data_IF_003573726368
#
_entry.id   IF_003573726368
#
_cell.length_a   1.000
_cell.length_b   1.000
_cell.length_c   1.000
_cell.angle_alpha   90.00
_cell.angle_beta   90.00
_cell.angle_gamma   90.00
#
_symmetry.space_group_name_H-M   'P 1'
#
loop_
_entity.id
_entity.type
_entity.pdbx_description
1 polymer ?
#
# COMPACT_ATOMS: atom_id res chain seq x y z
N UNK A 1 6.94 -20.67 -24.24
CA UNK A 1 7.95 -19.48 -23.28
C UNK A 1 6.55 -18.46 -22.70
N UNK A 2 6.27 -18.69 -21.88
CA UNK A 2 4.80 -18.17 -21.32
C UNK A 2 5.44 -16.93 -20.26
N UNK A 3 5.57 -15.90 -20.96
CA UNK A 3 5.51 -14.24 -19.86
C UNK A 3 4.40 -13.73 -19.31
N UNK A 4 4.40 -14.44 -17.86
CA UNK A 4 3.15 -13.71 -17.21
C UNK A 4 3.99 -12.34 -16.82
N UNK A 5 2.88 -11.41 -17.51
CA UNK A 5 3.26 -10.13 -17.64
C UNK A 5 2.46 -9.42 -16.12
N UNK A 6 3.08 -9.41 -14.86
CA UNK A 6 2.63 -8.54 -13.60
C UNK A 6 2.18 -7.18 -13.38
N UNK A 7 0.71 -7.27 -13.86
CA UNK A 7 0.04 -6.04 -13.84
C UNK A 7 0.38 -5.07 -12.75
N UNK A 8 1.20 -5.47 -11.84
CA UNK A 8 1.78 -4.00 -10.75
C UNK A 8 3.15 -3.77 -11.25
N UNK A 9 3.74 -4.14 -11.65
CA UNK A 9 4.99 -3.88 -12.89
C UNK A 9 4.43 -2.53 -13.58
N UNK A 10 3.45 -3.07 -14.59
CA UNK A 10 3.22 -2.07 -15.13
C UNK A 10 2.35 -1.13 -14.84
N UNK A 11 1.31 -1.31 -13.72
CA UNK A 11 0.86 -0.54 -12.85
C UNK A 11 1.48 0.60 -11.98
N UNK A 12 3.24 0.17 -12.06
CA UNK A 12 4.04 1.19 -11.44
C UNK A 12 4.64 2.04 -12.09
N UNK A 13 4.30 1.79 -13.59
CA UNK A 13 5.36 2.93 -14.92
C UNK A 13 4.66 3.47 -15.34
N UNK A 14 3.20 3.39 -15.22
CA UNK A 14 1.96 4.41 -15.23
C UNK A 14 1.04 5.04 -14.33
N UNK A 15 2.01 5.00 -13.12
CA UNK A 15 1.41 6.22 -12.01
C UNK A 15 0.16 5.55 -11.89
N UNK A 16 -0.44 4.20 -11.56
CA UNK A 16 -1.90 4.09 -11.25
C UNK A 16 -2.89 3.95 -12.21
N UNK A 17 -2.42 4.09 -13.06
CA UNK A 17 -3.57 4.41 -14.44
C UNK A 17 -5.07 3.46 -14.50
N UNK A 18 -5.50 4.32 -14.57
CA UNK A 18 -6.99 3.09 -14.91
C UNK A 18 -6.78 2.40 -16.23
N UNK A 19 -6.31 1.33 -16.55
CA UNK A 19 -6.78 0.58 -17.78
C UNK A 19 -4.90 0.71 -18.54
N UNK A 20 -4.31 -0.76 -18.78
CA UNK A 20 -3.26 -1.18 -19.44
C UNK A 20 -3.48 -1.36 -20.92
N UNK A 21 -2.86 -1.18 -22.14
CA UNK A 21 -2.57 -2.22 -23.27
C UNK A 21 -1.02 -2.38 -23.61
N UNK A 22 -1.03 -3.50 -24.11
CA UNK A 22 0.66 -3.75 -24.51
C UNK A 22 0.23 -4.11 -25.78
N UNK A 23 1.17 -3.61 -26.55
CA UNK A 23 1.50 -3.65 -28.28
C UNK A 23 3.13 -4.34 -28.49
N UNK A 24 2.78 -5.04 -29.96
CA UNK A 24 3.85 -5.61 -30.19
C UNK A 24 4.55 -3.99 -30.96
N UNK A 25 5.76 -4.89 -31.68
CA UNK A 25 6.82 -3.77 -32.33
C UNK A 25 5.76 -3.01 -33.52
N UNK A 26 4.16 -3.42 -33.93
CA UNK A 26 3.83 -3.22 -35.08
C UNK A 26 2.30 -2.44 -34.84
N UNK A 27 2.45 -1.81 -33.13
CA UNK A 27 1.00 -1.75 -32.54
C UNK A 27 0.06 -2.12 -32.44
N UNK A 28 0.02 -3.99 -32.78
CA UNK A 28 -1.22 -4.45 -33.03
C UNK A 28 -1.60 -4.75 -31.17
N UNK A 29 -2.53 -4.77 -30.32
CA UNK A 29 -2.57 -5.30 -28.73
C UNK A 29 -2.24 -6.57 -28.82
N UNK A 30 -1.00 -6.92 -28.44
CA UNK A 30 -1.12 -8.53 -27.45
C UNK A 30 -1.43 -8.81 -26.43
N UNK A 31 -2.33 -7.55 -25.33
CA UNK A 31 -2.98 -7.73 -23.87
C UNK A 31 -3.37 -6.74 -23.80
N UNK A 32 -4.61 -6.82 -23.33
CA UNK A 32 -5.18 -5.36 -23.03
C UNK A 32 -5.82 -5.97 -21.70
N UNK A 33 -6.60 -4.30 -20.70
CA UNK A 33 -7.02 -4.82 -19.35
C UNK A 33 -8.40 -5.73 -19.81
N UNK A 34 -9.08 -6.32 -18.77
CA UNK A 34 -10.39 -7.25 -20.02
C UNK A 34 -11.55 -5.84 -19.53
N UNK A 35 -11.23 -4.76 -19.09
CA UNK A 35 -12.80 -3.72 -19.04
C UNK A 35 -12.11 -2.84 -20.57
N UNK A 36 -11.95 -3.30 -21.31
CA UNK A 36 -11.77 -3.02 -22.48
C UNK A 36 -11.75 -3.57 -23.76
N UNK A 37 -12.30 -3.69 -24.96
CA UNK A 37 -12.65 -4.24 -26.08
C UNK A 37 -11.07 -4.45 -26.79
N UNK A 38 -10.86 -5.37 -27.40
CA UNK A 38 -10.07 -5.68 -28.36
C UNK A 38 -10.57 -4.60 -29.66
N UNK A 39 -10.93 -4.20 -30.27
CA UNK A 39 -11.32 -2.68 -31.23
C UNK A 39 -11.21 -1.55 -30.36
N UNK A 40 -11.21 -1.29 -29.76
CA UNK A 40 -10.93 -0.17 -28.43
C UNK A 40 -9.07 -0.27 -28.60
N UNK A 41 -8.43 -1.14 -28.26
CA UNK A 41 -7.35 -1.56 -28.05
C UNK A 41 -6.53 -1.53 -29.50
N UNK A 42 -6.80 -2.33 -30.79
CA UNK A 42 -6.79 -1.53 -31.50
C UNK A 42 -6.57 -0.50 -32.12
N UNK A 43 -7.67 0.65 -31.82
CA UNK A 43 -8.11 1.86 -32.35
C UNK A 43 -7.27 2.76 -31.37
N UNK A 44 -6.44 2.14 -30.14
CA UNK A 44 -5.02 3.24 -29.69
C UNK A 44 -4.11 2.77 -30.25
N UNK A 45 -3.88 1.64 -30.52
CA UNK A 45 -2.62 1.28 -31.26
C UNK A 45 -2.55 2.27 -32.61
N UNK A 46 -3.51 1.99 -33.20
CA UNK A 46 -3.22 2.87 -34.61
C UNK A 46 -3.09 4.49 -34.23
N UNK A 47 -3.82 5.22 -32.68
CA UNK A 47 -3.82 6.55 -32.69
C UNK A 47 -2.10 6.88 -32.85
N UNK A 48 -1.52 5.62 -31.37
CA UNK A 48 0.02 5.78 -30.99
C UNK A 48 0.92 5.25 -32.39
N UNK A 49 0.59 4.29 -33.41
CA UNK A 49 1.28 4.51 -34.11
C UNK A 49 1.30 5.55 -35.66
N UNK A 50 0.31 6.57 -35.26
CA UNK A 50 0.00 7.62 -36.40
C UNK A 50 1.47 8.62 -35.62
N UNK A 51 1.92 8.67 -34.75
CA UNK A 51 2.24 9.28 -34.09
C UNK A 51 3.73 9.01 -33.15
N UNK A 52 4.81 8.65 -33.32
CA UNK A 52 6.01 7.81 -33.06
C UNK A 52 6.65 8.60 -32.30
N UNK A 53 5.96 9.62 -31.27
CA UNK A 53 7.16 10.08 -30.21
C UNK A 53 6.78 9.41 -28.87
N UNK A 54 7.32 8.96 -27.86
CA UNK A 54 7.36 8.40 -26.63
C UNK A 54 7.06 9.64 -25.60
N UNK A 55 5.84 9.13 -24.64
CA UNK A 55 5.71 10.59 -23.72
C UNK A 55 4.72 11.41 -24.32
N UNK A 56 3.97 11.47 -25.17
CA UNK A 56 2.86 12.08 -25.49
C UNK A 56 1.52 11.88 -24.93
N UNK A 57 0.93 12.43 -24.25
CA UNK A 57 -0.87 12.07 -23.88
C UNK A 57 -1.62 12.56 -25.09
N UNK A 58 -2.20 11.41 -25.36
CA UNK A 58 -3.19 11.66 -26.49
C UNK A 58 -4.64 11.64 -25.46
N UNK A 59 -5.62 12.53 -26.19
CA UNK A 59 -6.89 12.36 -25.30
C UNK A 59 -7.68 11.76 -26.39
N UNK A 60 -8.41 10.55 -26.31
CA UNK A 60 -9.36 9.82 -26.85
C UNK A 60 -10.73 9.75 -26.49
N UNK A 61 -11.56 10.53 -26.74
CA UNK A 61 -12.67 10.11 -25.94
C UNK A 61 -12.64 10.99 -24.31
N UNK A 62 -12.78 10.18 -23.33
CA UNK A 62 -12.53 10.07 -22.11
C UNK A 62 -11.02 9.92 -21.51
N UNK A 63 -10.27 9.38 -22.42
CA UNK A 63 -8.97 8.45 -21.42
C UNK A 63 -7.94 9.76 -22.23
N UNK A 64 -7.00 9.63 -21.30
CA UNK A 64 -5.74 10.21 -21.57
C UNK A 64 -4.80 9.09 -21.68
N UNK A 65 -4.18 8.92 -22.92
CA UNK A 65 -2.80 7.74 -23.16
C UNK A 65 -1.62 8.30 -23.31
N UNK A 66 -1.00 7.59 -22.62
CA UNK A 66 0.33 7.95 -22.36
C UNK A 66 1.26 6.29 -22.75
N UNK A 67 2.08 6.59 -23.78
CA UNK A 67 2.98 5.34 -24.10
C UNK A 67 4.64 5.25 -23.58
N UNK A 68 4.87 4.36 -23.32
CA UNK A 68 6.59 4.23 -23.08
C UNK A 68 6.92 2.69 -23.78
N UNK A 69 7.86 3.04 -24.48
CA UNK A 69 8.56 1.82 -24.66
C UNK A 69 9.04 0.66 -23.62
N UNK A 70 9.41 -0.66 -23.83
CA UNK A 70 10.16 -1.09 -23.11
C UNK A 70 11.03 -1.50 -24.25
N UNK A 71 12.70 -1.38 -23.21
CA UNK A 71 13.48 -2.44 -24.01
C UNK A 71 13.75 -3.70 -24.72
N UNK A 72 12.90 -4.39 -23.35
CA UNK A 72 12.74 -5.84 -24.07
C UNK A 72 11.67 -5.96 -25.08
N UNK A 73 12.13 -6.51 -26.28
CA UNK A 73 11.52 -7.24 -27.46
C UNK A 73 9.93 -5.98 -28.19
N UNK A 74 11.20 -4.37 -28.69
CA UNK A 74 10.31 -3.22 -29.15
C UNK A 74 8.80 -3.20 -29.00
N UNK A 75 8.63 -3.72 -27.36
CA UNK A 75 6.89 -4.02 -27.51
C UNK A 75 6.61 -2.11 -26.37
N UNK A 76 5.65 -2.18 -26.63
CA UNK A 76 4.56 -0.74 -26.57
C UNK A 76 3.97 -0.90 -25.36
N UNK A 77 3.87 0.30 -24.45
CA UNK A 77 3.00 -0.33 -23.26
C UNK A 77 2.30 1.14 -23.34
N UNK A 78 0.80 1.11 -23.67
CA UNK A 78 -0.17 2.53 -23.20
C UNK A 78 -0.74 2.37 -21.88
N UNK A 79 -0.09 3.18 -21.13
CA UNK A 79 -1.26 3.52 -20.16
C UNK A 79 -2.53 4.51 -20.27
N UNK A 80 -3.97 3.82 -19.61
CA UNK A 80 -4.70 4.75 -20.09
C UNK A 80 -5.32 5.40 -18.72
N UNK A 81 -5.66 6.51 -18.38
CA UNK A 81 -6.57 7.22 -17.31
C UNK A 81 -7.76 8.10 -17.51
N UNK A 82 -8.80 7.63 -17.28
CA UNK A 82 -10.25 7.81 -17.09
C UNK A 82 -9.76 9.28 -16.85
N UNK A 83 -10.34 10.28 -17.63
CA UNK A 83 -10.67 12.04 -17.26
C UNK A 83 -12.06 11.75 -15.97
N UNK A 84 -12.67 11.13 -15.85
CA UNK A 84 -13.95 11.35 -15.20
C UNK A 84 -13.31 11.30 -13.70
N UNK A 85 -12.55 10.54 -13.09
CA UNK A 85 -12.31 10.72 -12.11
C UNK A 85 -11.49 12.01 -11.49
N UNK A 86 -10.57 12.48 -11.80
CA UNK A 86 -10.16 13.72 -11.70
C UNK A 86 -11.41 14.90 -12.06
N UNK A 87 -11.76 14.83 -13.60
CA UNK A 87 -12.64 15.97 -13.64
C UNK A 87 -14.11 15.85 -12.20
N UNK A 88 -14.69 14.39 -12.03
CA UNK A 88 -15.53 14.37 -10.85
C UNK A 88 -15.06 14.70 -9.63
N UNK A 89 -13.95 14.66 -9.14
CA UNK A 89 -13.08 15.78 -7.97
C UNK A 89 -13.07 16.80 -7.84
N UNK A 90 -12.64 17.32 -9.14
CA UNK A 90 -12.89 18.32 -9.51
C UNK A 90 -13.84 19.84 -9.60
N UNK A 91 -15.06 19.04 -9.73
CA UNK A 91 -16.56 19.40 -9.71
C UNK A 91 -17.21 19.46 -8.48
N UNK A 92 -16.27 17.80 -7.60
CA UNK A 92 -16.80 18.29 -6.00
C UNK A 92 -16.66 19.35 -5.61
N UNK A 93 -14.97 19.83 -5.44
CA UNK A 93 -14.47 20.78 -5.43
C UNK A 93 -15.43 21.86 -5.43
N UNK A 94 -15.96 22.08 -7.45
CA UNK A 94 -16.10 23.54 -7.55
C UNK A 94 -17.63 23.63 -6.99
N UNK A 95 -18.55 22.39 -6.98
CA UNK A 95 -19.66 22.65 -6.57
C UNK A 95 -19.96 23.27 -4.72
N UNK A 96 -18.98 22.53 -4.18
CA UNK A 96 -18.50 22.98 -2.74
C UNK A 96 -18.21 24.58 -2.79
N UNK A 97 -17.27 25.39 -3.62
CA UNK A 97 -17.00 26.67 -3.38
C UNK A 97 -17.99 27.22 -4.04
N UNK A 98 -19.21 26.96 -4.40
CA UNK A 98 -20.31 27.26 -5.27
C UNK A 98 -21.40 27.54 -4.02
N UNK A 99 -21.18 26.55 -2.70
CA UNK A 99 -22.18 26.36 -2.14
C UNK A 99 -22.24 27.36 -0.94
N UNK A 100 -20.34 27.22 -0.66
CA UNK A 100 -19.78 28.32 0.08
C UNK A 100 -20.23 29.86 0.03
N UNK A 101 -19.80 29.94 -1.33
CA UNK A 101 -20.11 31.20 -1.91
C UNK A 101 -21.41 31.67 -2.08
N UNK A 102 -22.63 31.05 -2.08
CA UNK A 102 -23.86 31.01 -1.83
C UNK A 102 -24.00 31.06 -0.54
N UNK A 103 -23.75 30.49 0.23
CA UNK A 103 -24.19 30.71 1.70
C UNK A 103 -23.43 31.84 2.16
N UNK A 104 -22.33 32.41 1.97
CA UNK A 104 -22.35 33.76 2.42
C UNK A 104 -22.64 35.18 1.98
N UNK A 105 -23.49 34.77 0.29
CA UNK A 105 -24.12 35.64 -0.51
C UNK A 105 -25.80 35.94 0.26
N UNK A 106 -25.59 34.62 1.39
CA UNK A 106 -26.95 34.64 2.14
C UNK A 106 -26.70 34.77 3.50
N UNK A 107 -25.56 34.94 3.74
CA UNK A 107 -25.51 35.54 5.26
C UNK A 107 -25.50 37.39 5.06
N UNK A 108 -24.21 37.73 4.05
CA UNK A 108 -24.46 39.29 3.59
C UNK A 108 -25.93 39.43 3.28
N UNK A 109 -26.93 38.85 2.40
CA UNK A 109 -28.47 39.78 2.23
C UNK A 109 -28.98 39.90 4.00
N UNK A 110 -29.13 39.11 4.29
CA UNK A 110 -29.64 38.66 5.62
C UNK A 110 -29.35 39.75 6.64
N UNK A 111 -27.99 40.21 6.60
CA UNK A 111 -27.28 41.20 7.59
C UNK A 111 -27.28 42.81 6.68
N UNK A 112 -26.98 42.76 5.55
CA UNK A 112 -27.70 44.07 4.86
C UNK A 112 -29.38 44.03 4.95
N UNK A 113 -30.09 43.22 5.50
CA UNK A 113 -31.35 43.52 5.42
C UNK A 113 -31.74 44.18 7.01
N UNK A 114 -30.77 42.97 7.66
CA UNK A 114 -31.07 44.15 8.96
C UNK A 114 -30.91 45.30 9.60
N UNK A 115 -29.64 45.75 8.86
CA UNK A 115 -29.03 46.90 9.18
C UNK A 115 -29.67 48.13 8.08
N UNK A 116 -30.58 47.52 6.87
CA UNK A 116 -31.13 48.48 6.39
C UNK A 116 -32.45 48.68 7.23
N UNK A 117 -32.97 47.90 7.64
CA UNK A 117 -34.36 47.38 8.36
C UNK A 117 -33.97 49.10 9.99
N UNK A 118 -32.47 48.27 10.86
CA UNK A 118 -32.37 49.26 11.68
C UNK A 118 -31.99 50.91 11.39
N UNK A 119 -31.67 51.40 10.16
CA UNK A 119 -31.28 52.47 9.66
C UNK A 119 -32.43 52.94 9.35
N UNK A 120 -33.17 52.56 8.65
CA UNK A 120 -34.79 52.89 8.17
C UNK A 120 -35.07 53.58 9.73
N UNK A 121 -35.09 52.82 10.64
CA UNK A 121 -36.12 52.72 12.01
C UNK A 121 -35.54 54.06 12.69
N UNK A 122 -34.04 53.93 12.65
CA UNK A 122 -33.38 55.39 12.99
C UNK A 122 -33.75 56.35 12.26
N UNK A 123 -33.46 56.84 11.17
CA UNK A 123 -33.97 57.95 10.07
C UNK A 123 -35.60 58.11 10.41
N UNK A 124 -36.45 57.01 10.60
CA UNK A 124 -37.70 57.32 10.91
C UNK A 124 -37.91 58.23 11.97
N UNK A 125 -36.97 57.47 13.30
CA UNK A 125 -37.33 58.00 14.06
C UNK A 125 -36.99 59.83 14.24
N UNK A 126 -35.58 60.01 13.48
CA UNK A 126 -35.31 61.10 13.29
C UNK A 126 -36.20 62.18 12.68
N UNK A 127 -36.89 61.93 11.72
CA UNK A 127 -37.56 62.78 10.52
C UNK A 127 -38.76 62.96 11.92
N UNK A 128 -39.40 61.84 12.53
CA UNK A 128 -40.57 62.18 13.37
C UNK A 128 -40.56 63.10 14.91
N UNK A 129 -39.02 62.86 15.05
CA UNK A 129 -38.07 63.96 16.21
C UNK A 129 -38.92 65.10 15.35
N UNK A 130 -37.79 65.69 14.47
CA UNK A 130 -37.90 66.89 13.16
C UNK A 130 -39.24 67.62 13.33
N UNK A 131 -39.86 66.78 12.61
CA UNK A 131 -41.53 67.12 12.55
C UNK A 131 -41.97 67.14 13.83
N UNK A 132 -41.72 66.57 14.96
CA UNK A 132 -42.18 67.27 16.27
C UNK A 132 -42.06 68.55 16.49
N UNK A 133 -40.57 68.53 16.21
CA UNK A 133 -39.98 70.22 16.69
C UNK A 133 -40.27 71.26 16.04
N UNK A 134 -40.99 71.07 14.88
CA UNK A 134 -41.32 71.73 13.44
C UNK A 134 -42.90 71.64 14.33
N UNK A 135 -43.74 71.07 14.69
CA UNK A 135 -44.84 71.43 15.16
C UNK A 135 -45.06 71.86 16.34
N UNK A 136 -44.51 71.26 16.96
CA UNK A 136 -44.33 72.16 18.56
C UNK A 136 -43.25 73.51 18.50
N UNK A 137 -44.14 74.64 18.24
CA UNK A 137 -44.09 75.90 18.23
C UNK A 137 -43.95 76.25 19.68
N UNK A 138 -44.17 75.70 20.80
CA UNK A 138 -44.54 76.05 21.92
C UNK A 138 -43.86 75.43 23.19
N UNK A 139 -42.59 76.58 23.49
CA UNK A 139 -42.11 76.42 24.27
C UNK A 139 -42.82 75.78 25.66
N UNK A 140 -42.39 74.60 25.61
CA UNK A 140 -42.18 74.00 27.03
C UNK A 140 -42.13 72.63 27.11
N UNK A 141 -40.89 71.73 26.60
CA UNK A 141 -40.83 70.51 26.51
C UNK A 141 -39.88 69.90 27.52
N UNK A 142 -40.18 69.59 28.98
CA UNK A 142 -39.30 69.47 29.59
C UNK A 142 -38.36 67.62 28.79
N UNK A 143 -36.96 67.94 28.51
CA UNK A 143 -36.07 66.71 28.79
C UNK A 143 -35.76 66.03 29.18
N UNK A 144 -36.86 64.96 29.74
CA UNK A 144 -36.94 63.67 30.15
C UNK A 144 -36.16 62.63 29.51
N UNK A 145 -35.08 63.05 28.94
CA UNK A 145 -34.37 61.33 28.42
C UNK A 145 -33.84 60.49 29.85
N UNK A 146 -34.48 59.36 30.03
CA UNK A 146 -34.27 58.88 30.79
C UNK A 146 -32.89 58.12 30.53
N UNK A 147 -32.12 58.19 31.50
CA UNK A 147 -30.91 57.78 31.75
C UNK A 147 -31.02 56.55 31.68
N UNK A 148 -31.07 55.74 30.53
CA UNK A 148 -30.49 54.38 30.03
C UNK A 148 -29.00 54.39 29.35
N UNK A 149 -28.37 54.24 30.67
CA UNK A 149 -27.31 54.55 29.76
C UNK A 149 -26.77 52.92 29.06
N UNK A 150 -27.25 52.19 28.84
CA UNK A 150 -26.66 50.77 27.98
C UNK A 150 -25.69 51.58 26.98
N UNK A 151 -24.08 51.20 27.04
CA UNK A 151 -22.90 51.27 26.43
C UNK A 151 -23.59 51.12 24.71
N UNK A 152 -24.20 52.41 24.23
CA UNK A 152 -24.83 52.03 22.70
C UNK A 152 -23.72 52.48 21.63
N UNK A 153 -23.48 51.29 21.25
CA UNK A 153 -22.67 51.01 19.96
C UNK A 153 -22.53 51.71 19.30
N UNK A 154 -21.79 53.15 19.14
CA UNK A 154 -21.15 53.90 18.10
C UNK A 154 -22.13 53.42 16.65
N UNK A 155 -22.55 54.16 15.65
CA UNK A 155 -22.95 54.20 14.19
C UNK A 155 -21.59 53.32 13.49
N UNK A 156 -20.32 54.44 13.65
CA UNK A 156 -19.20 54.13 13.32
C UNK A 156 -18.54 52.14 13.62
N UNK A 157 -18.30 51.86 14.91
CA UNK A 157 -18.25 50.92 15.61
C UNK A 157 -19.23 49.33 15.20
N UNK A 158 -20.58 49.84 14.85
CA UNK A 158 -21.43 49.17 13.93
C UNK A 158 -20.92 48.64 12.76
N UNK A 159 -20.94 49.83 11.77
CA UNK A 159 -20.19 49.53 10.44
C UNK A 159 -19.06 48.33 10.49
N UNK A 160 -18.05 48.83 11.27
CA UNK A 160 -16.87 48.29 11.94
C UNK A 160 -17.07 46.91 12.16
N UNK A 161 -17.59 46.32 12.80
CA UNK A 161 -18.41 45.11 13.67
C UNK A 161 -18.94 44.27 12.05
N UNK A 162 -20.09 45.41 11.42
CA UNK A 162 -20.13 44.74 10.39
C UNK A 162 -19.21 44.22 9.08
N UNK A 163 -18.20 45.40 8.61
CA UNK A 163 -17.49 44.82 7.98
C UNK A 163 -16.29 43.56 8.17
N UNK A 164 -15.89 43.75 9.65
CA UNK A 164 -15.38 42.79 10.38
C UNK A 164 -16.28 41.13 10.04
N UNK A 165 -17.37 41.82 10.80
CA UNK A 165 -17.85 40.15 11.12
C UNK A 165 -18.53 39.39 9.01
N UNK A 166 -18.97 40.23 8.45
CA UNK A 166 -19.08 40.01 6.70
C UNK A 166 -18.24 39.79 6.13
N UNK A 167 -16.79 39.69 6.44
CA UNK A 167 -15.47 39.34 5.59
C UNK A 167 -14.88 37.90 6.39
N UNK A 168 -14.96 38.50 8.14
CA UNK A 168 -13.81 37.61 8.92
C UNK A 168 -14.85 36.51 9.00
N UNK A 169 -16.07 36.07 9.05
CA UNK A 169 -16.39 34.89 9.03
C UNK A 169 -16.66 34.32 8.13
N UNK A 170 -16.99 34.24 6.85
CA UNK A 170 -16.99 33.55 5.95
C UNK A 170 -15.48 32.96 5.68
N UNK A 171 -14.32 34.02 5.91
CA UNK A 171 -12.95 33.59 5.32
C UNK A 171 -12.60 32.28 6.63
N UNK A 172 -12.98 32.76 8.11
CA UNK A 172 -12.84 31.43 8.65
C UNK A 172 -13.66 30.56 8.78
N UNK A 173 -14.72 30.61 8.10
CA UNK A 173 -16.10 28.79 7.59
C UNK A 173 -14.96 28.50 6.88
N UNK A 174 -14.31 29.08 5.47
CA UNK A 174 -13.76 28.85 4.64
C UNK A 174 -12.55 28.04 4.67
N UNK A 175 -11.97 28.69 5.66
CA UNK A 175 -10.71 27.78 6.50
C UNK A 175 -10.55 26.71 6.87
N UNK A 176 -11.90 26.40 7.46
CA UNK A 176 -11.92 25.76 8.18
C UNK A 176 -12.72 24.63 7.48
N UNK A 177 -13.23 24.53 6.71
CA UNK A 177 -13.51 23.74 5.31
C UNK A 177 -12.38 23.10 4.48
N UNK A 178 -11.87 24.08 3.96
CA UNK A 178 -10.57 23.53 3.53
C UNK A 178 -10.10 22.61 4.24
N UNK A 179 -9.54 23.33 5.35
CA UNK A 179 -8.66 22.18 6.21
C UNK A 179 -9.42 20.84 6.57
N UNK A 180 -10.56 21.02 6.97
CA UNK A 180 -11.24 19.53 7.04
C UNK A 180 -11.17 18.93 5.57
N UNK A 181 -11.43 19.10 4.31
CA UNK A 181 -11.09 18.64 3.23
C UNK A 181 -9.62 18.37 2.81
N UNK A 182 -8.91 18.66 2.98
CA UNK A 182 -7.51 18.74 2.38
C UNK A 182 -7.08 17.95 3.75
N UNK A 183 -7.25 17.56 4.66
CA UNK A 183 -7.06 16.66 5.76
C UNK A 183 -7.61 15.05 5.01
N UNK A 184 -8.68 15.42 4.87
CA UNK A 184 -9.48 13.80 4.68
C UNK A 184 -9.13 13.06 3.11
N UNK A 185 -8.45 14.28 1.66
CA UNK A 185 -8.22 13.76 0.83
C UNK A 185 -6.57 13.10 1.16
N UNK A 186 -6.02 14.26 2.01
CA UNK A 186 -4.78 13.91 2.49
C UNK A 186 -4.10 12.27 3.11
N UNK A 187 -5.35 11.79 3.50
CA UNK A 187 -5.19 11.31 4.35
C UNK A 187 -5.63 9.38 3.61
N UNK A 188 -6.79 10.04 2.78
CA UNK A 188 -7.34 9.00 1.61
C UNK A 188 -5.93 8.66 0.59
N UNK A 189 -5.53 9.92 0.24
CA UNK A 189 -4.42 9.13 -0.92
C UNK A 189 -3.12 8.69 0.15
N UNK A 190 -2.68 8.63 1.06
CA UNK A 190 -1.82 8.56 1.57
C UNK A 190 -1.90 7.03 2.03
N UNK A 191 -3.27 6.79 2.78
CA UNK A 191 -3.47 5.27 2.86
C UNK A 191 -3.18 4.26 1.70
N UNK A 192 -4.16 5.11 0.35
CA UNK A 192 -4.09 4.11 -1.19
C UNK A 192 -2.25 4.07 -1.43
N UNK A 193 -1.60 4.74 -1.52
CA UNK A 193 -0.24 4.81 -1.68
C UNK A 193 0.49 3.80 -0.70
N UNK A 194 0.01 3.89 0.22
CA UNK A 194 0.67 3.01 1.24
C UNK A 194 0.13 1.83 1.27
N UNK A 195 -1.05 1.15 0.73
CA UNK A 195 -1.67 -0.04 0.37
C UNK A 195 -1.10 -0.50 -0.58
N UNK A 196 -0.76 0.67 -2.20
CA UNK A 196 -0.12 -0.37 -3.21
C UNK A 196 1.28 -0.77 -2.97
N UNK A 197 1.82 0.12 -2.16
CA UNK A 197 3.21 -0.04 -1.80
C UNK A 197 3.45 -1.44 -0.71
N UNK A 198 2.34 -1.70 0.21
CA UNK A 198 1.92 -3.02 0.42
C UNK A 198 1.82 -4.10 -0.16
N UNK A 199 1.46 -4.20 -1.00
CA UNK A 199 0.66 -5.23 -1.82
C UNK A 199 1.79 -5.56 -3.02
N UNK A 200 2.31 -4.30 -3.22
CA UNK A 200 3.67 -4.81 -4.11
C UNK A 200 4.95 -5.58 -2.58
N UNK A 201 4.78 -5.05 -1.87
CA UNK A 201 5.64 -5.61 -1.02
C UNK A 201 5.45 -7.35 -0.50
N UNK A 202 4.35 -7.29 -0.49
CA UNK A 202 3.94 -8.43 -0.50
C UNK A 202 4.12 -9.51 -1.61
N UNK A 203 3.61 -8.92 -2.54
CA UNK A 203 3.65 -10.05 -3.84
C UNK A 203 5.20 -10.22 -4.02
N UNK A 204 6.08 -9.33 -3.77
CA UNK A 204 7.64 -9.42 -3.64
C UNK A 204 8.19 -10.56 -3.00
N UNK A 205 7.11 -10.68 -1.56
CA UNK A 205 8.02 -11.60 -0.80
C UNK A 205 7.10 -12.69 -0.79
N UNK A 206 5.71 -12.63 -1.16
CA UNK A 206 4.95 -14.54 -2.05
C UNK A 206 6.24 -15.08 -2.96
N UNK A 207 6.58 -14.18 -4.00
CA UNK A 207 7.37 -14.48 -5.29
C UNK A 207 8.39 -15.50 -4.55
N UNK A 208 9.12 -14.38 -3.41
CA UNK A 208 10.71 -14.72 -3.13
C UNK A 208 10.65 -15.91 -2.59
N UNK A 209 9.62 -16.12 -1.76
CA UNK A 209 8.95 -17.67 -1.19
C UNK A 209 8.92 -18.61 -2.33
N UNK A 210 7.98 -18.18 -2.87
CA UNK A 210 7.38 -19.09 -3.93
C UNK A 210 8.88 -20.00 -4.88
N UNK A 211 9.84 -18.93 -5.53
CA UNK A 211 10.96 -19.19 -5.98
C UNK A 211 11.60 -19.90 -4.74
N UNK A 212 12.03 -19.59 -3.45
CA UNK A 212 12.64 -20.93 -2.81
C UNK A 212 12.15 -22.41 -2.34
N UNK A 213 10.51 -22.38 -3.13
CA UNK A 213 10.32 -23.57 -2.51
C UNK A 213 10.37 -24.28 -3.91
N UNK A 214 10.06 -23.54 -4.83
CA UNK A 214 10.56 -24.66 -6.29
C UNK A 214 11.83 -25.01 -6.28
N UNK A 215 13.11 -24.23 -5.73
CA UNK A 215 14.11 -24.59 -5.76
C UNK A 215 14.46 -25.90 -5.17
N UNK A 216 13.60 -26.05 -4.20
CA UNK A 216 13.66 -27.02 -2.99
C UNK A 216 13.00 -28.33 -3.41
N UNK A 217 11.56 -28.01 -4.16
CA UNK A 217 11.49 -28.92 -4.66
C UNK A 217 11.98 -29.88 -5.76
N UNK A 218 12.31 -28.93 -6.69
CA UNK A 218 13.61 -29.50 -8.13
C UNK A 218 14.52 -30.13 -7.06
N UNK A 219 14.97 -29.64 -5.98
CA UNK A 219 16.07 -30.90 -5.39
C UNK A 219 15.68 -32.36 -5.30
N UNK A 220 14.35 -32.09 -4.27
CA UNK A 220 13.76 -33.37 -3.83
C UNK A 220 13.14 -34.29 -4.68
N UNK A 221 12.89 -33.77 -5.79
CA UNK A 221 12.70 -34.67 -6.75
C UNK A 221 13.21 -34.72 -7.87
N UNK A 222 14.61 -34.05 -8.07
CA UNK A 222 15.59 -34.39 -9.19
C UNK A 222 16.73 -35.56 -8.70
N UNK A 223 18.05 -35.22 -8.97
CA UNK A 223 19.52 -35.85 -9.03
C UNK A 223 19.33 -36.56 -7.08
N UNK A 224 18.86 -35.79 -6.53
CA UNK A 224 19.26 -36.11 -4.90
C UNK A 224 18.16 -36.94 -4.64
N UNK A 225 17.30 -36.99 -5.22
CA UNK A 225 16.23 -38.55 -4.78
C UNK A 225 17.17 -39.84 -5.33
N UNK A 226 17.36 -39.74 -6.35
CA UNK A 226 18.33 -40.74 -7.03
C UNK A 226 19.50 -41.22 -6.50
N UNK A 227 20.24 -40.16 -5.93
CA UNK A 227 21.48 -40.73 -4.92
C UNK A 227 21.19 -41.20 -3.64
N UNK A 228 20.32 -40.02 -2.98
CA UNK A 228 19.56 -41.06 -1.71
C UNK A 228 19.35 -42.62 -1.46
N UNK A 229 18.07 -42.65 -2.44
CA UNK A 229 18.28 -44.01 -3.45
C UNK A 229 19.10 -44.78 -3.33
N UNK A 230 20.18 -44.45 -4.32
CA UNK A 230 21.18 -45.24 -4.44
C UNK A 230 22.02 -45.46 -3.09
N UNK A 231 21.98 -44.49 -2.01
CA UNK A 231 22.64 -44.92 -1.04
C UNK A 231 22.06 -45.33 0.06
N UNK A 232 20.69 -45.67 0.25
CA UNK A 232 19.87 -46.31 1.05
C UNK A 232 20.06 -47.89 0.52
N UNK A 233 19.88 -47.85 -0.80
CA UNK A 233 20.26 -49.98 -1.45
C UNK A 233 21.62 -50.12 -1.13
N UNK A 234 22.50 -48.85 -1.46
CA UNK A 234 24.24 -49.83 -1.67
C UNK A 234 25.05 -49.45 -0.14
N UNK A 235 24.19 -49.11 0.74
CA UNK A 235 25.07 -48.64 1.85
C UNK A 235 26.27 -47.85 1.98
N UNK A 236 26.44 -46.91 0.61
CA UNK A 236 27.46 -45.86 0.44
C UNK A 236 27.63 -44.77 1.31
N UNK A 237 28.93 -44.50 1.99
CA UNK A 237 28.86 -43.57 3.19
C UNK A 237 28.76 -42.05 2.65
N UNK A 238 29.04 -41.77 1.00
CA UNK A 238 29.34 -40.28 -0.01
C UNK A 238 28.16 -40.68 -0.65
N UNK A 239 28.17 -39.18 -0.78
CA UNK A 239 27.14 -38.88 -1.88
C UNK A 239 27.80 -38.42 -2.96
N UNK A 240 27.86 -39.06 -4.67
CA UNK A 240 28.36 -38.78 -5.55
C UNK A 240 28.25 -37.31 -6.34
N UNK A 241 26.98 -36.97 -5.50
CA UNK A 241 26.69 -35.29 -6.05
C UNK A 241 28.10 -34.61 -5.34
N UNK A 242 28.10 -33.65 -6.19
CA UNK A 242 29.45 -32.97 -5.53
C UNK A 242 28.44 -31.33 -4.70
N UNK A 243 29.01 -30.43 -3.94
CA UNK A 243 28.39 -29.07 -3.13
C UNK A 243 28.43 -28.03 -5.31
N UNK A 244 29.21 -28.51 -5.82
CA UNK A 244 29.42 -27.85 -7.14
C UNK A 244 28.60 -27.87 -7.95
N UNK A 245 28.10 -29.06 -8.05
CA UNK A 245 26.71 -28.87 -9.08
C UNK A 245 25.69 -28.49 -8.65
N UNK A 246 25.13 -28.75 -7.40
CA UNK A 246 24.15 -27.93 -6.54
C UNK A 246 24.38 -26.63 -6.59
N UNK A 247 25.27 -26.14 -6.30
CA UNK A 247 25.98 -24.80 -6.55
C UNK A 247 25.77 -23.89 -7.82
N UNK A 248 26.14 -24.76 -8.83
CA UNK A 248 25.91 -24.53 -10.14
C UNK A 248 24.70 -24.47 -10.24
N UNK A 249 23.92 -24.94 -10.16
CA UNK A 249 22.33 -25.04 -10.03
C UNK A 249 21.90 -24.25 -9.33
N UNK A 250 22.13 -24.07 -7.95
CA UNK A 250 22.04 -22.96 -7.36
C UNK A 250 21.75 -21.34 -7.52
N UNK A 251 22.75 -21.28 -8.46
CA UNK A 251 23.17 -19.74 -8.83
C UNK A 251 22.27 -19.33 -10.01
N UNK A 252 22.04 -20.11 -10.74
CA UNK A 252 21.01 -20.06 -11.78
C UNK A 252 19.54 -20.09 -11.19
N UNK A 253 19.19 -20.61 -10.09
CA UNK A 253 18.00 -20.49 -9.40
C UNK A 253 17.96 -19.45 -8.40
N UNK A 254 18.76 -18.45 -8.46
CA UNK A 254 18.15 -17.57 -7.42
C UNK A 254 18.83 -17.31 -5.72
N UNK A 255 19.78 -18.58 -5.86
CA UNK A 255 20.50 -18.77 -4.00
C UNK A 255 21.45 -18.39 -4.48
N UNK A 256 21.78 -17.00 -3.39
CA UNK A 256 22.35 -16.28 -3.74
C UNK A 256 23.26 -15.85 -2.20
N UNK A 257 22.65 -16.04 -1.35
CA UNK A 257 23.15 -16.37 0.10
C UNK A 257 22.85 -17.41 1.45
N UNK A 258 21.36 -18.10 0.67
CA UNK A 258 20.82 -18.99 1.58
C UNK A 258 22.05 -20.16 1.82
N UNK A 259 21.75 -20.71 2.82
CA UNK A 259 22.47 -22.04 3.17
C UNK A 259 21.71 -23.30 2.74
N UNK A 260 22.12 -24.35 2.37
CA UNK A 260 21.84 -25.28 1.89
C UNK A 260 22.19 -27.07 2.64
N UNK A 261 21.65 -27.55 3.25
CA UNK A 261 21.96 -28.46 4.03
C UNK A 261 21.02 -29.91 3.59
N UNK A 262 21.46 -31.26 3.41
CA UNK A 262 20.92 -32.27 3.11
C UNK A 262 21.19 -33.48 4.28
N UNK A 263 20.36 -33.93 4.64
CA UNK A 263 20.27 -35.21 5.82
C UNK A 263 19.98 -36.63 5.20
N UNK A 264 20.41 -37.55 6.00
CA UNK A 264 19.61 -38.82 5.47
C UNK A 264 18.31 -38.63 6.32
N UNK A 265 17.82 -40.22 6.35
CA UNK A 265 16.63 -40.39 6.83
C UNK A 265 16.66 -40.45 8.35
N UNK A 266 18.27 -40.67 8.88
CA UNK A 266 18.64 -40.49 10.77
C UNK A 266 18.90 -39.00 11.31
N UNK A 267 18.80 -37.85 10.24
CA UNK A 267 19.24 -37.24 10.59
C UNK A 267 20.82 -36.61 10.53
N UNK A 268 21.71 -37.52 9.87
CA UNK A 268 23.19 -36.75 9.69
C UNK A 268 23.47 -36.18 8.62
N UNK A 269 23.58 -35.20 8.61
CA UNK A 269 24.35 -34.12 7.42
C UNK A 269 25.42 -34.79 6.08
N UNK A 270 25.10 -35.01 5.13
CA UNK A 270 25.54 -35.46 4.18
C UNK A 270 26.04 -34.51 3.28
N UNK A 271 25.37 -33.37 2.98
CA UNK A 271 25.99 -32.34 2.48
C UNK A 271 25.67 -30.64 3.00
N UNK A 272 26.55 -29.74 3.08
CA UNK A 272 26.34 -28.33 3.25
C UNK A 272 27.29 -27.58 2.17
N UNK A 273 26.47 -26.97 2.07
CA UNK A 273 26.82 -25.54 0.89
C UNK A 273 27.35 -23.95 1.86
N UNK A 274 27.38 -24.23 2.60
CA UNK A 274 28.28 -23.73 4.19
C UNK A 274 29.36 -24.16 4.14
N UNK A 275 30.19 -24.02 4.07
CA UNK A 275 31.79 -24.75 4.94
C UNK A 275 31.98 -24.93 6.44
N UNK A 276 31.22 -23.78 7.34
CA UNK A 276 30.84 -23.64 8.67
C UNK A 276 29.88 -25.03 9.25
N UNK A 277 29.35 -25.40 9.06
CA UNK A 277 29.21 -27.14 9.26
C UNK A 277 29.34 -28.37 8.95
N UNK A 278 30.05 -28.72 9.99
CA UNK A 278 30.30 -29.90 9.99
C UNK A 278 29.33 -31.23 9.43
N UNK A 279 30.18 -32.23 8.95
CA UNK A 279 29.62 -33.60 8.67
C UNK A 279 28.58 -34.53 9.76
N UNK A 280 29.21 -34.16 10.90
CA UNK A 280 28.80 -34.89 11.95
C UNK A 280 27.93 -34.25 13.05
N UNK A 281 27.44 -33.22 12.44
CA UNK A 281 25.80 -32.53 12.91
C UNK A 281 24.63 -32.79 12.77
N UNK A 282 24.02 -33.91 13.84
CA UNK A 282 23.02 -34.58 13.78
C UNK A 282 21.66 -33.51 14.03
N UNK A 283 21.15 -32.95 13.39
CA UNK A 283 19.98 -32.22 13.24
C UNK A 283 18.51 -32.88 13.50
N UNK A 284 17.86 -32.53 14.92
CA UNK A 284 16.94 -33.04 15.53
C UNK A 284 15.06 -32.61 14.46
N UNK A 285 15.24 -31.82 13.81
CA UNK A 285 14.51 -31.32 13.20
C UNK A 285 14.31 -32.44 11.89
N UNK A 286 14.34 -33.01 11.72
CA UNK A 286 13.74 -34.44 10.84
C UNK A 286 12.70 -35.23 11.76
N UNK A 287 12.40 -34.95 13.29
CA UNK A 287 11.10 -35.01 14.12
C UNK A 287 10.45 -34.55 13.98
N UNK A 288 10.08 -33.34 13.13
CA UNK A 288 9.03 -32.83 12.84
C UNK A 288 8.49 -33.04 11.37
N UNK A 289 9.18 -33.80 10.40
CA UNK A 289 8.60 -34.29 9.19
C UNK A 289 7.93 -35.85 9.42
N UNK A 290 7.88 -36.12 10.53
CA UNK A 290 7.12 -37.44 10.77
C UNK A 290 5.43 -37.64 10.44
N UNK A 291 5.03 -36.36 10.34
CA UNK A 291 3.45 -36.36 10.23
C UNK A 291 2.90 -35.43 8.56
N UNK A 292 3.68 -34.77 8.41
CA UNK A 292 4.00 -34.11 7.30
C UNK A 292 4.49 -34.99 5.81
N UNK A 293 3.56 -35.15 4.92
CA UNK A 293 3.94 -36.07 4.15
C UNK A 293 3.99 -35.41 2.72
N UNK A 294 3.64 -34.02 2.70
CA UNK A 294 4.08 -33.31 1.29
C UNK A 294 3.97 -31.97 2.17
N UNK A 295 5.08 -31.08 1.49
CA UNK A 295 5.31 -29.52 1.60
C UNK A 295 6.39 -29.00 1.99
N UNK A 296 6.16 -27.63 2.84
CA UNK A 296 7.63 -27.23 3.30
C UNK A 296 7.27 -27.14 4.51
N UNK A 297 8.29 -27.56 5.43
CA UNK A 297 8.03 -27.05 7.14
C UNK A 297 9.23 -25.90 7.33
N UNK A 298 8.26 -24.81 8.18
CA UNK A 298 9.55 -23.71 8.50
C UNK A 298 9.13 -23.55 9.74
N UNK A 299 10.61 -23.07 10.14
CA UNK A 299 10.74 -22.51 11.54
C UNK A 299 11.66 -21.41 11.69
N UNK A 300 11.36 -20.20 12.73
CA UNK A 300 12.58 -19.68 13.35
C UNK A 300 13.90 -20.32 13.92
N UNK A 301 14.61 -19.65 14.03
CA UNK A 301 15.81 -20.25 13.78
C UNK A 301 17.01 -19.04 14.20
N UNK A 302 17.83 -19.32 15.11
CA UNK A 302 19.28 -18.45 15.59
C UNK A 302 20.60 -19.13 15.53
N UNK A 303 21.57 -18.47 14.58
CA UNK A 303 23.08 -19.22 14.67
C UNK A 303 23.38 -19.00 15.87
N UNK A 304 24.81 -19.83 16.07
CA UNK A 304 25.82 -19.80 17.02
C UNK A 304 26.30 -18.24 16.61
N UNK A 305 26.48 -17.83 15.48
CA UNK A 305 26.56 -16.16 15.55
C UNK A 305 25.24 -15.31 15.90
N UNK A 306 24.62 -15.34 16.79
CA UNK A 306 23.44 -14.77 16.86
C UNK A 306 22.88 -14.03 15.65
N UNK A 307 22.82 -14.67 14.78
CA UNK A 307 21.84 -13.98 13.49
C UNK A 307 20.89 -14.67 13.36
N UNK A 308 19.46 -14.26 12.76
CA UNK A 308 18.09 -15.07 12.78
C UNK A 308 18.14 -15.37 11.09
N UNK A 309 17.16 -16.34 11.21
CA UNK A 309 17.07 -16.96 9.59
C UNK A 309 15.95 -17.80 9.41
N UNK A 310 15.34 -17.86 8.63
CA UNK A 310 13.96 -18.36 8.76
C UNK A 310 14.96 -20.27 7.85
N UNK A 311 14.10 -21.28 8.64
CA UNK A 311 14.24 -22.44 8.04
C UNK A 311 13.05 -23.05 7.44
N UNK A 312 13.54 -23.49 6.00
CA UNK A 312 12.57 -24.57 5.09
C UNK A 312 13.25 -25.77 4.84
N UNK A 313 12.55 -26.69 5.55
CA UNK A 313 12.27 -27.94 5.33
C UNK A 313 11.71 -28.48 4.62
N UNK A 314 12.04 -29.72 3.67
CA UNK A 314 11.65 -30.36 2.61
C UNK A 314 11.85 -32.08 2.51
N UNK A 315 10.74 -32.95 2.66
CA UNK A 315 11.31 -34.20 3.26
C UNK A 315 11.57 -34.76 1.10
N UNK A 316 12.50 -35.80 1.28
CA UNK A 316 12.59 -36.39 0.02
C UNK A 316 12.36 -38.02 0.01
N UNK A 317 11.01 -37.67 -0.83
CA UNK A 317 10.71 -39.21 -0.80
C UNK A 317 11.17 -39.88 -2.51
N UNK A 318 11.20 -40.99 -2.27
CA UNK A 318 11.10 -41.86 -3.70
C UNK A 318 9.94 -41.70 -4.53
N UNK A 319 10.23 -41.56 -5.80
CA UNK A 319 9.22 -41.40 -7.09
C UNK A 319 8.79 -42.49 -7.20
N UNK A 320 8.70 -43.80 -6.44
CA UNK A 320 8.25 -44.93 -7.16
C UNK A 320 7.06 -45.00 -5.82
N UNK A 321 6.17 -44.15 -5.36
CA UNK A 321 5.14 -43.95 -4.76
C UNK A 321 5.36 -44.56 -2.91
N UNK A 322 6.77 -44.80 -2.81
CA UNK A 322 6.92 -45.46 -1.64
C UNK A 322 6.61 -44.02 -0.38
N UNK A 323 6.28 -44.28 0.66
CA UNK A 323 6.28 -43.07 1.73
C UNK A 323 7.27 -42.62 2.64
N UNK A 324 8.71 -44.05 2.32
CA UNK A 324 9.48 -43.91 3.17
C UNK A 324 10.31 -42.81 3.10
N UNK A 325 10.67 -41.75 4.17
CA UNK A 325 11.56 -40.81 3.70
C UNK A 325 12.88 -40.66 3.46
N UNK A 326 13.64 -40.69 2.91
CA UNK A 326 14.99 -41.19 1.90
C UNK A 326 16.45 -40.29 2.89
N UNK A 327 15.58 -38.55 3.26
CA UNK A 327 16.60 -37.77 3.68
C UNK A 327 15.76 -36.65 4.02
N UNK A 328 16.08 -35.69 3.78
CA UNK A 328 15.45 -33.92 3.94
C UNK A 328 16.63 -33.19 3.31
N UNK A 329 15.97 -31.86 2.97
CA UNK A 329 16.69 -30.95 2.47
C UNK A 329 16.15 -29.78 3.31
N UNK A 330 17.35 -29.00 3.75
CA UNK A 330 16.83 -27.63 4.61
C UNK A 330 17.62 -26.62 4.19
N UNK A 331 16.58 -25.66 3.83
CA UNK A 331 17.50 -24.15 3.33
C UNK A 331 17.19 -23.38 4.54
N UNK A 332 18.34 -22.26 4.88
CA UNK A 332 18.31 -21.17 6.10
C UNK A 332 17.84 -20.30 5.00
N UNK A 333 17.51 -18.95 5.12
CA UNK A 333 17.08 -18.01 4.29
C UNK A 333 17.41 -17.51 5.84
N UNK A 334 18.45 -16.01 5.35
CA UNK A 334 19.03 -15.10 6.69
C UNK A 334 17.60 -13.86 6.85
N UNK A 335 17.18 -13.69 8.22
CA UNK A 335 16.48 -12.34 8.49
C UNK A 335 16.86 -11.18 7.37
N UNK A 336 18.32 -10.92 6.81
CA UNK A 336 18.75 -9.78 6.31
C UNK A 336 18.57 -9.76 4.89
N UNK A 337 18.21 -10.99 4.29
CA UNK A 337 17.83 -11.21 3.07
C UNK A 337 16.10 -10.99 3.04
N UNK A 338 15.34 -11.70 3.98
CA UNK A 338 14.15 -11.85 3.77
C UNK A 338 13.45 -10.40 4.38
N UNK A 339 14.14 -9.87 5.10
CA UNK A 339 13.97 -8.06 5.07
C UNK A 339 14.35 -7.20 4.08
N UNK A 340 14.74 -7.33 3.22
CA UNK A 340 15.23 -6.56 1.82
C UNK A 340 14.37 -6.95 1.09
N UNK A 341 13.05 -7.80 1.34
CA UNK A 341 11.88 -7.93 -0.01
C UNK A 341 10.97 -6.94 0.55
N UNK A 342 11.30 -6.78 2.05
CA UNK A 342 10.42 -5.56 2.34
C UNK A 342 10.67 -3.78 2.81
N UNK A 343 11.88 -3.73 2.48
CA UNK A 343 12.46 -2.34 2.71
C UNK A 343 11.97 -1.61 2.17
N UNK A 344 10.95 -1.27 1.15
CA UNK A 344 10.34 -0.60 0.01
C UNK A 344 9.55 0.09 1.01
N UNK A 345 8.95 -0.57 2.24
CA UNK A 345 7.89 -0.16 3.46
C UNK A 345 8.37 0.67 4.70
N UNK A 346 9.85 0.82 4.76
CA UNK A 346 10.66 1.40 5.93
C UNK A 346 10.30 3.21 5.34
N UNK A 347 9.99 3.63 6.23
CA UNK A 347 10.21 4.97 6.51
C UNK A 347 10.24 5.97 7.45
N UNK A 348 10.58 7.40 7.81
CA UNK A 348 10.88 7.78 8.77
C UNK A 348 9.16 7.46 9.77
N UNK A 349 8.09 7.38 9.36
CA UNK A 349 6.72 6.55 10.56
C UNK A 349 5.96 5.13 10.14
N UNK A 350 7.16 4.53 9.22
CA UNK A 350 6.49 3.48 8.71
C UNK A 350 7.21 2.04 9.37
N UNK A 351 6.77 1.17 9.77
CA UNK A 351 7.39 0.06 10.07
C UNK A 351 6.84 -1.55 9.47
N UNK A 352 7.61 -2.33 8.64
CA UNK A 352 7.06 -3.33 8.81
C UNK A 352 8.12 -4.87 9.30
N UNK A 353 7.49 -5.44 9.15
CA UNK A 353 7.69 -7.03 10.20
C UNK A 353 6.91 -8.16 9.61
N UNK A 354 7.50 -9.24 9.87
CA UNK A 354 6.78 -10.82 9.52
C UNK A 354 6.51 -11.34 10.89
N UNK A 355 4.94 -11.96 10.94
CA UNK A 355 5.01 -12.39 12.55
C UNK A 355 4.09 -13.96 12.03
N UNK A 356 4.34 -14.83 12.86
CA UNK A 356 3.93 -16.12 12.78
C UNK A 356 2.15 -15.99 12.99
N UNK A 357 1.59 -17.30 13.30
CA UNK A 357 -0.04 -16.89 13.49
C UNK A 357 -0.01 -16.86 14.82
N UNK A 358 0.82 -16.87 16.07
CA UNK A 358 0.86 -16.66 17.42
C UNK A 358 1.59 -15.14 17.54
N UNK A 359 1.18 -14.36 16.67
CA UNK A 359 1.51 -12.79 16.50
C UNK A 359 3.28 -12.47 17.19
N UNK A 360 4.13 -13.82 16.97
CA UNK A 360 4.93 -13.28 17.34
C UNK A 360 6.44 -12.86 16.08
N UNK A 361 7.02 -12.08 15.99
CA UNK A 361 8.01 -11.21 14.98
C UNK A 361 8.77 -12.35 14.12
N UNK A 362 8.80 -12.88 13.73
CA UNK A 362 9.80 -13.64 12.83
C UNK A 362 10.71 -12.76 12.10
N UNK A 363 10.19 -11.82 11.61
CA UNK A 363 11.60 -11.06 10.36
C UNK A 363 11.20 -9.89 10.75
N UNK A 364 12.74 -9.32 11.11
CA UNK A 364 12.30 -7.42 11.33
C UNK A 364 14.01 -6.86 10.69
N UNK A 365 13.96 -5.57 10.83
CA UNK A 365 15.23 -4.97 10.23
C UNK A 365 15.92 -5.00 11.45
N UNK A 366 15.22 -4.38 12.61
CA UNK A 366 15.80 -3.93 13.96
C UNK A 366 15.99 -5.65 14.85
N UNK A 367 17.04 -6.59 14.41
CA UNK A 367 16.78 -7.94 15.37
C UNK A 367 16.67 -8.29 16.69
N UNK A 368 16.55 -7.26 17.73
CA UNK A 368 16.20 -7.24 18.76
C UNK A 368 14.06 -7.15 19.21
N UNK A 369 14.04 -6.94 18.00
CA UNK A 369 12.16 -6.96 17.55
C UNK A 369 12.04 -8.48 17.72
N UNK A 370 12.93 -9.05 16.75
CA UNK A 370 12.61 -10.62 16.50
C UNK A 370 12.08 -11.85 18.19
N UNK A 371 11.18 -12.33 17.92
CA UNK A 371 10.77 -12.98 18.98
C UNK A 371 9.46 -12.24 20.59
N UNK A 372 9.57 -10.92 20.09
CA UNK A 372 8.48 -10.22 20.43
C UNK A 372 6.97 -10.32 20.17
N UNK A 373 6.51 -10.17 20.84
CA UNK A 373 5.01 -10.70 20.77
C UNK A 373 4.02 -9.11 20.58
N UNK A 374 3.37 -9.43 19.76
CA UNK A 374 2.29 -8.31 18.87
C UNK A 374 0.87 -8.10 19.58
N UNK A 375 0.44 -7.57 20.36
CA UNK A 375 -0.90 -7.19 20.57
C UNK A 375 -1.93 -7.40 19.43
N UNK A 376 -1.81 -8.26 18.63
CA UNK A 376 -2.83 -8.13 17.79
C UNK A 376 -4.37 -8.59 17.97
N UNK A 377 -5.05 -7.91 18.87
CA UNK A 377 -6.42 -8.51 19.58
C UNK A 377 -7.07 -8.67 18.42
N UNK A 378 -7.17 -8.01 17.14
CA UNK A 378 -8.26 -7.87 16.36
C UNK A 378 -7.80 -7.87 14.96
N UNK A 379 -7.51 -9.43 14.66
CA UNK A 379 -7.65 -9.55 13.11
C UNK A 379 -8.49 -11.11 13.14
N UNK A 380 -8.72 -10.81 11.99
CA UNK A 380 -9.40 -12.31 11.48
C UNK A 380 -8.83 -12.55 10.38
N UNK A 381 -7.95 -13.43 10.95
CA UNK A 381 -7.32 -13.90 9.30
C UNK A 381 -7.75 -14.05 7.86
N UNK A 382 -9.16 -14.28 7.81
CA UNK A 382 -10.07 -15.01 6.75
C UNK A 382 -10.64 -13.95 5.83
N UNK A 383 -9.98 -12.23 6.11
CA UNK A 383 -11.06 -11.52 5.47
C UNK A 383 -9.72 -10.89 5.23
N UNK A 384 -9.05 -10.76 3.98
CA UNK A 384 -8.32 -9.71 3.14
C UNK A 384 -9.09 -8.45 3.59
N UNK A 385 -8.58 -7.66 4.40
CA UNK A 385 -9.25 -6.31 4.24
C UNK A 385 -8.16 -5.23 4.21
N UNK A 386 -7.76 -4.27 3.46
CA UNK A 386 -7.16 -3.69 2.98
C UNK A 386 -6.71 -2.51 4.58
N UNK A 387 -6.22 -1.97 5.54
CA UNK A 387 -5.81 -1.02 6.29
C UNK A 387 -6.82 -0.74 7.69
N UNK A 388 -6.54 -1.35 8.78
CA UNK A 388 -7.07 -1.39 9.57
C UNK A 388 -6.57 -0.41 10.75
N UNK A 389 -6.95 0.72 11.19
CA UNK A 389 -7.13 1.47 12.22
C UNK A 389 -6.84 1.34 13.39
N UNK A 390 -5.34 0.84 13.94
CA UNK A 390 -5.44 0.21 15.38
C UNK A 390 -4.96 1.19 16.03
N UNK A 391 -5.58 0.90 17.47
CA UNK A 391 -4.96 2.55 18.44
C UNK A 391 -4.48 1.53 19.72
N UNK A 392 -3.57 1.95 19.57
CA UNK A 392 -2.59 1.17 21.11
C UNK A 392 -2.17 2.66 22.11
N UNK A 393 -1.67 2.33 23.40
CA UNK A 393 -1.11 2.99 23.78
C UNK A 393 0.03 4.57 23.52
N UNK A 394 0.11 4.57 22.23
CA UNK A 394 1.85 5.53 21.82
C UNK A 394 1.15 5.93 21.04
N UNK A 395 -0.20 5.70 20.47
CA UNK A 395 -0.82 6.25 19.07
C UNK A 395 -2.10 5.83 18.42
N UNK A 396 -2.47 6.21 16.78
CA UNK A 396 -3.19 5.90 16.12
C UNK A 396 -2.39 5.53 15.22
N UNK A 397 -2.40 4.10 14.70
CA UNK A 397 -1.40 3.86 13.52
C UNK A 397 -2.75 2.97 12.58
N UNK A 398 -2.19 2.99 11.67
CA UNK A 398 -2.88 2.18 10.25
C UNK A 398 -1.92 1.12 9.96
N UNK A 399 -2.84 -0.48 9.84
CA UNK A 399 -2.20 -1.53 9.99
C UNK A 399 -2.77 -2.20 8.46
N UNK A 400 -1.54 -2.80 7.63
CA UNK A 400 -1.79 -3.24 6.84
C UNK A 400 -1.10 -4.81 7.02
N UNK A 401 -1.96 -5.98 6.63
CA UNK A 401 -1.78 -7.13 7.47
C UNK A 401 -2.26 -8.36 5.92
N UNK A 402 -1.50 -9.16 5.73
CA UNK A 402 -2.12 -10.15 4.54
C UNK A 402 -1.04 -11.45 4.85
N UNK A 403 -1.94 -12.48 5.24
CA UNK A 403 -1.18 -14.04 5.07
C UNK A 403 -0.44 -14.40 3.99
N UNK A 404 0.83 -14.03 4.20
CA UNK A 404 1.29 -15.09 2.90
C UNK A 404 0.81 -16.78 2.74
N UNK A 405 0.45 -16.45 1.33
CA UNK A 405 -0.03 -18.19 0.73
C UNK A 405 1.07 -18.84 1.25
N UNK A 406 2.41 -18.83 0.93
CA UNK A 406 3.38 -19.95 0.99
C UNK A 406 3.02 -20.91 2.20
N UNK A 407 2.33 -20.49 3.56
CA UNK A 407 2.41 -20.83 4.83
C UNK A 407 0.93 -21.65 5.16
N UNK A 408 0.37 -21.84 3.73
CA UNK A 408 -1.25 -22.72 3.97
C UNK A 408 -1.15 -23.87 3.76
#
# INVERSE_FOLDING_TARGET
MFIVLDDMYFNKRTDGRNGIIIFNHNWDPVWYDPSYTKTYASSVGNLLCSNDENGIIFEMGSSKIVSTEIEFMEWKVAGLTKNNESLTKQKTLLLLILLIFMLNFLVAFIFVRFAASRLSDRILSLTSLMEKYKSSNEKNMPLYMEEHRKRDITIRERLFYYLVISTLVPVSIFGMLIFIQSKKFIEDEMIKENLAIFEKSYNKINEYMYRKHMVLQKFSFGELEKELKRRYKEGSSSLNITINDLANESIYLGLQSEIILIYDASGNLLLSSAPAYQISQKDDLHKYLGANKTGIIWYPGKSETNRYYITLLMPVFPLDGSLQVLGHIRMDIDNSALAEQYSDLRSYNTEAFIVDEKAKIISHYNTDMINKSIDIKTYDSDKDQPGKILKNSEGTFIAFMKKLDFFS
#
